data_IF_939704192854
#
_entry.id   IF_939704192854
#
_cell.length_a   1.000
_cell.length_b   1.000
_cell.length_c   1.000
_cell.angle_alpha   90.00
_cell.angle_beta   90.00
_cell.angle_gamma   90.00
#
_symmetry.space_group_name_H-M   'P 1'
#
loop_
_entity.id
_entity.type
_entity.pdbx_description
1 polymer ?
#
# COMPACT_ATOMS: atom_id res chain seq x y z
N UNK A 1 -27.97 -70.42 22.24
CA UNK A 1 -27.47 -69.46 22.00
C UNK A 1 -28.31 -68.97 20.60
N UNK A 2 -29.04 -68.13 20.32
CA UNK A 2 -29.65 -67.47 19.43
C UNK A 2 -28.95 -66.61 18.60
N UNK A 3 -28.87 -66.73 17.47
CA UNK A 3 -27.83 -65.60 16.70
C UNK A 3 -28.76 -64.39 16.41
N UNK A 4 -27.72 -63.43 16.65
CA UNK A 4 -28.78 -62.12 16.26
C UNK A 4 -29.07 -61.91 14.72
N UNK A 5 -29.98 -61.88 14.35
CA UNK A 5 -30.04 -61.50 12.80
C UNK A 5 -29.14 -59.82 12.47
N UNK A 6 -29.15 -60.34 10.90
CA UNK A 6 -28.38 -59.03 10.52
C UNK A 6 -29.14 -57.89 10.49
N UNK A 7 -30.13 -58.04 10.61
CA UNK A 7 -30.92 -56.33 11.35
C UNK A 7 -30.72 -55.89 12.54
N UNK A 8 -30.75 -56.71 13.57
CA UNK A 8 -30.39 -56.38 14.98
C UNK A 8 -28.94 -56.23 15.27
N UNK A 9 -27.91 -56.64 14.40
CA UNK A 9 -26.66 -56.31 14.15
C UNK A 9 -26.50 -54.66 13.71
N UNK A 10 -27.17 -54.77 12.93
CA UNK A 10 -26.96 -53.03 11.73
C UNK A 10 -28.03 -52.01 13.02
N UNK A 11 -28.75 -52.48 13.57
CA UNK A 11 -29.58 -51.54 14.38
C UNK A 11 -29.03 -51.60 15.77
N UNK A 12 -27.90 -52.41 16.23
CA UNK A 12 -26.94 -51.96 16.96
C UNK A 12 -25.79 -51.07 16.76
N UNK A 13 -25.10 -51.03 15.52
CA UNK A 13 -24.37 -50.30 14.92
C UNK A 13 -24.55 -49.04 14.72
N UNK A 14 -26.02 -49.09 14.19
CA UNK A 14 -26.11 -47.49 14.00
C UNK A 14 -26.44 -46.47 15.06
N UNK A 15 -27.14 -47.35 16.29
CA UNK A 15 -27.45 -46.68 17.73
C UNK A 15 -25.90 -46.73 17.94
N UNK A 16 -24.76 -47.03 18.29
CA UNK A 16 -23.13 -47.05 18.42
C UNK A 16 -23.08 -45.43 17.82
N UNK A 17 -22.79 -45.27 16.69
CA UNK A 17 -23.06 -44.61 15.17
C UNK A 17 -23.85 -43.34 15.89
N UNK A 18 -24.63 -43.38 16.11
CA UNK A 18 -25.61 -42.19 17.13
C UNK A 18 -24.94 -41.81 18.16
N UNK A 19 -25.09 -42.35 19.05
CA UNK A 19 -23.90 -42.21 20.46
C UNK A 19 -22.26 -41.35 20.08
N UNK A 20 -21.58 -41.78 18.88
CA UNK A 20 -20.59 -41.46 18.94
C UNK A 20 -20.60 -39.92 18.07
N UNK A 21 -21.47 -40.13 17.61
CA UNK A 21 -21.82 -38.73 16.61
C UNK A 21 -22.45 -37.75 18.23
N UNK A 22 -23.41 -37.95 18.90
CA UNK A 22 -23.61 -37.29 19.99
C UNK A 22 -22.37 -36.82 20.73
N UNK A 23 -21.46 -37.77 20.86
CA UNK A 23 -20.39 -37.34 21.97
C UNK A 23 -19.02 -36.58 20.80
N UNK A 24 -19.07 -36.99 19.97
CA UNK A 24 -18.15 -35.85 18.92
C UNK A 24 -18.99 -34.70 19.41
N UNK A 25 -19.88 -34.15 18.41
CA UNK A 25 -20.51 -33.37 18.78
C UNK A 25 -20.20 -32.61 19.97
N UNK A 26 -20.73 -32.71 21.21
CA UNK A 26 -20.81 -32.17 22.61
C UNK A 26 -19.25 -31.80 22.91
N UNK A 27 -18.33 -32.51 22.14
CA UNK A 27 -17.00 -32.38 22.03
C UNK A 27 -16.30 -30.98 21.12
N UNK A 28 -16.97 -31.05 19.82
CA UNK A 28 -17.19 -29.77 19.29
C UNK A 28 -18.10 -28.51 19.63
N UNK A 29 -18.93 -28.63 20.28
CA UNK A 29 -19.67 -27.73 21.12
C UNK A 29 -19.14 -26.91 22.18
N UNK A 30 -18.77 -27.52 23.00
CA UNK A 30 -17.53 -26.75 23.83
C UNK A 30 -15.96 -26.07 23.25
N UNK A 31 -15.68 -25.98 21.83
CA UNK A 31 -14.69 -25.40 21.30
C UNK A 31 -15.17 -24.46 20.49
N UNK A 32 -16.79 -24.09 20.34
CA UNK A 32 -17.45 -23.35 19.37
C UNK A 32 -17.68 -22.20 20.44
N UNK A 33 -18.45 -20.85 20.40
CA UNK A 33 -18.59 -20.31 20.77
C UNK A 33 -20.28 -20.17 21.63
N UNK A 34 -20.50 -19.90 22.37
CA UNK A 34 -22.04 -20.51 23.14
C UNK A 34 -23.04 -20.28 22.37
N UNK A 35 -23.59 -19.21 21.88
CA UNK A 35 -24.57 -18.96 20.53
C UNK A 35 -24.37 -20.01 18.97
N UNK A 36 -23.25 -20.57 19.29
CA UNK A 36 -23.29 -21.94 17.86
C UNK A 36 -23.58 -22.83 18.40
N UNK A 37 -22.67 -23.67 19.80
CA UNK A 37 -23.00 -24.58 20.52
C UNK A 37 -24.22 -24.42 20.49
N UNK A 38 -25.33 -23.70 20.98
CA UNK A 38 -26.72 -23.84 21.51
C UNK A 38 -27.13 -24.53 20.26
N UNK A 39 -27.01 -23.99 19.01
CA UNK A 39 -27.79 -24.46 18.00
C UNK A 39 -27.59 -26.04 17.47
N UNK A 40 -26.53 -26.48 18.30
CA UNK A 40 -26.59 -27.93 18.12
C UNK A 40 -27.04 -29.00 19.48
N UNK A 41 -27.67 -28.59 20.63
CA UNK A 41 -28.01 -29.40 21.60
C UNK A 41 -29.21 -30.35 21.36
N UNK A 42 -30.34 -29.56 20.96
CA UNK A 42 -31.46 -29.89 20.24
C UNK A 42 -31.17 -31.49 19.22
N UNK A 43 -30.06 -31.10 18.71
CA UNK A 43 -29.25 -32.44 17.43
C UNK A 43 -28.88 -33.51 18.31
N UNK A 44 -28.15 -33.08 19.84
CA UNK A 44 -27.24 -34.09 20.50
C UNK A 44 -28.61 -34.42 20.92
N UNK A 45 -29.19 -33.91 21.81
CA UNK A 45 -30.22 -34.74 22.42
C UNK A 45 -31.21 -35.86 21.15
N UNK A 46 -31.44 -35.36 20.28
CA UNK A 46 -32.02 -36.26 19.59
C UNK A 46 -31.29 -37.75 19.21
N UNK A 47 -30.29 -37.37 18.77
CA UNK A 47 -29.15 -38.34 18.40
C UNK A 47 -28.81 -39.62 19.50
N UNK A 48 -28.68 -38.70 21.38
CA UNK A 48 -29.21 -39.37 22.19
C UNK A 48 -29.83 -40.52 22.74
N UNK A 49 -31.00 -39.67 22.42
CA UNK A 49 -32.60 -40.65 22.35
C UNK A 49 -32.48 -41.69 21.53
N UNK A 50 -32.37 -41.51 20.04
CA UNK A 50 -31.80 -42.26 19.10
C UNK A 50 -30.92 -43.89 19.51
N UNK A 51 -30.05 -43.17 20.13
CA UNK A 51 -28.95 -44.31 20.79
C UNK A 51 -29.39 -44.91 21.88
N UNK A 52 -30.44 -44.59 22.63
CA UNK A 52 -30.88 -45.15 23.86
C UNK A 52 -32.16 -45.76 23.64
N UNK A 53 -31.94 -47.09 23.07
CA UNK A 53 -33.41 -48.06 22.82
C UNK A 53 -32.79 -49.28 23.61
N UNK A 54 -33.86 -49.76 24.36
CA UNK A 54 -33.81 -50.58 24.80
C UNK A 54 -33.81 -52.09 24.30
N UNK A 55 -32.73 -53.19 24.82
CA UNK A 55 -32.88 -54.57 24.22
C UNK A 55 -33.94 -54.95 23.82
N UNK A 56 -35.45 -54.56 23.75
CA UNK A 56 -36.64 -55.39 23.41
C UNK A 56 -37.08 -54.76 22.30
N UNK A 57 -36.95 -53.56 22.11
CA UNK A 57 -37.10 -53.01 21.18
C UNK A 57 -36.19 -53.26 19.69
N UNK A 58 -34.79 -53.65 20.14
CA UNK A 58 -33.63 -53.58 19.24
C UNK A 58 -34.33 -54.95 18.54
N UNK A 59 -34.88 -56.40 19.56
CA UNK A 59 -35.28 -57.45 18.82
C UNK A 59 -36.38 -57.37 18.32
N UNK A 60 -37.55 -56.25 18.39
CA UNK A 60 -38.59 -56.20 17.74
C UNK A 60 -38.87 -55.20 16.79
N UNK A 61 -38.12 -54.48 16.49
CA UNK A 61 -38.33 -53.44 15.25
C UNK A 61 -37.11 -53.02 14.78
N UNK A 62 -36.07 -53.82 14.69
CA UNK A 62 -34.56 -53.44 14.49
C UNK A 62 -34.58 -52.87 13.23
N UNK A 63 -35.09 -52.84 12.19
CA UNK A 63 -34.87 -51.93 10.92
C UNK A 63 -35.53 -50.34 10.92
N UNK A 64 -36.25 -50.09 12.32
CA UNK A 64 -36.80 -49.08 12.56
C UNK A 64 -36.31 -48.28 13.44
N UNK A 65 -35.11 -48.87 14.22
CA UNK A 65 -34.31 -48.49 15.35
C UNK A 65 -33.15 -48.09 14.09
N UNK A 66 -32.76 -48.89 13.51
CA UNK A 66 -31.21 -48.28 12.86
C UNK A 66 -32.00 -47.27 11.80
N UNK A 67 -33.28 -47.18 11.26
CA UNK A 67 -33.38 -45.95 10.63
C UNK A 67 -33.88 -44.68 11.12
N UNK A 68 -33.99 -44.83 12.56
CA UNK A 68 -34.26 -43.61 13.58
C UNK A 68 -32.95 -43.17 13.70
N UNK A 69 -31.87 -44.21 14.86
CA UNK A 69 -30.30 -43.52 14.61
C UNK A 69 -29.48 -43.31 13.84
N UNK A 70 -29.99 -43.68 12.06
CA UNK A 70 -29.08 -43.17 10.93
C UNK A 70 -29.32 -41.75 10.68
N UNK A 71 -31.09 -41.51 10.66
CA UNK A 71 -31.52 -39.95 10.76
C UNK A 71 -30.81 -39.60 11.72
N UNK A 72 -31.01 -39.41 13.17
CA UNK A 72 -30.42 -38.77 13.67
C UNK A 72 -28.98 -38.45 14.00
N UNK A 73 -28.45 -39.73 13.53
CA UNK A 73 -26.94 -39.20 13.36
C UNK A 73 -26.44 -38.00 12.04
N UNK A 74 -27.22 -38.17 11.10
CA UNK A 74 -26.97 -37.43 9.83
C UNK A 74 -27.45 -36.27 9.88
N UNK A 75 -28.61 -36.24 10.78
CA UNK A 75 -28.81 -34.51 11.20
C UNK A 75 -27.80 -33.95 11.76
N UNK A 76 -27.20 -34.41 13.04
CA UNK A 76 -26.10 -34.19 13.72
C UNK A 76 -25.09 -33.56 13.02
N UNK A 77 -25.02 -34.49 12.10
CA UNK A 77 -23.64 -34.34 11.11
C UNK A 77 -23.68 -32.65 10.56
N UNK A 78 -24.83 -32.76 9.74
CA UNK A 78 -25.12 -31.87 9.10
C UNK A 78 -25.04 -30.46 9.63
N UNK A 79 -25.77 -30.36 11.25
CA UNK A 79 -25.60 -29.70 11.99
C UNK A 79 -24.76 -28.81 12.78
N UNK A 80 -23.44 -29.70 13.08
CA UNK A 80 -21.79 -29.46 13.23
C UNK A 80 -21.10 -28.93 12.27
N UNK A 81 -21.50 -29.63 10.76
CA UNK A 81 -20.58 -29.10 9.50
C UNK A 81 -21.37 -27.47 9.45
N UNK A 82 -22.14 -27.28 9.44
CA UNK A 82 -22.94 -25.90 9.66
C UNK A 82 -22.18 -25.20 10.46
N UNK A 83 -22.47 -25.34 12.12
CA UNK A 83 -21.80 -25.03 13.40
C UNK A 83 -20.43 -24.35 12.83
N UNK A 84 -19.57 -25.57 12.16
CA UNK A 84 -18.25 -25.44 12.04
C UNK A 84 -18.14 -24.19 10.59
N UNK A 85 -18.76 -24.38 9.56
CA UNK A 85 -18.73 -23.13 8.52
C UNK A 85 -18.94 -22.25 9.26
N UNK A 86 -20.40 -21.87 10.15
CA UNK A 86 -20.71 -20.49 10.61
C UNK A 86 -19.77 -20.10 11.50
N UNK A 87 -18.82 -20.88 12.48
CA UNK A 87 -17.78 -19.88 12.64
C UNK A 87 -16.48 -20.00 11.93
N UNK A 88 -15.51 -20.85 11.38
CA UNK A 88 -15.21 -19.90 10.25
C UNK A 88 -14.92 -19.03 9.66
N UNK A 89 -16.31 -19.00 8.47
CA UNK A 89 -16.95 -17.51 8.03
C UNK A 89 -16.72 -16.32 9.30
N UNK A 90 -17.31 -16.38 10.30
CA UNK A 90 -17.19 -15.36 11.34
C UNK A 90 -15.57 -14.60 12.05
N UNK A 91 -14.41 -16.22 11.84
CA UNK A 91 -12.78 -15.69 12.12
C UNK A 91 -12.79 -15.44 10.95
N UNK A 92 -12.62 -15.53 9.89
CA UNK A 92 -12.46 -15.27 8.47
C UNK A 92 -12.78 -13.92 8.48
N UNK A 93 -13.46 -12.91 8.67
CA UNK A 93 -14.43 -11.62 8.33
C UNK A 93 -13.99 -10.94 9.71
N UNK A 94 -13.21 -11.77 10.96
CA UNK A 94 -12.47 -11.12 11.83
C UNK A 94 -11.35 -10.63 11.75
N UNK A 95 -10.21 -11.50 10.66
CA UNK A 95 -9.43 -11.35 10.65
C UNK A 95 -9.39 -10.26 8.79
N UNK A 96 -10.20 -10.47 8.24
CA UNK A 96 -10.20 -9.75 7.71
C UNK A 96 -10.43 -8.02 7.87
N UNK A 97 -11.52 -8.08 9.07
CA UNK A 97 -11.30 -7.08 9.41
C UNK A 97 -10.23 -6.10 10.35
N UNK A 98 -9.33 -7.17 10.96
CA UNK A 98 -8.23 -6.35 11.39
C UNK A 98 -7.03 -6.29 10.63
N UNK A 99 -7.20 -6.79 9.36
CA UNK A 99 -5.99 -6.81 8.46
C UNK A 99 -6.73 -5.46 7.60
N UNK A 100 -7.83 -4.92 7.81
CA UNK A 100 -8.42 -3.73 6.97
C UNK A 100 -7.83 -2.34 8.22
N UNK A 101 -7.86 -3.21 9.18
CA UNK A 101 -7.68 -1.54 10.60
C UNK A 101 -6.20 -1.83 10.30
N UNK A 102 -5.12 -2.55 9.99
CA UNK A 102 -3.91 -2.38 9.97
C UNK A 102 -3.32 -1.87 9.11
N UNK A 103 -3.96 -2.02 7.84
CA UNK A 103 -4.13 -1.45 6.46
C UNK A 103 -4.27 0.10 6.43
N UNK A 104 -5.29 0.65 7.19
CA UNK A 104 -5.63 1.63 6.90
C UNK A 104 -4.58 2.64 8.25
N UNK A 105 -4.58 2.11 9.38
CA UNK A 105 -3.85 2.95 10.50
C UNK A 105 -1.89 3.04 9.63
N UNK A 106 -1.39 1.89 8.79
CA UNK A 106 -0.56 1.86 7.97
C UNK A 106 -0.46 3.59 6.84
N UNK A 107 -1.70 3.17 6.09
CA UNK A 107 -2.11 3.98 5.07
C UNK A 107 -2.01 5.53 5.68
N UNK A 108 -2.51 5.75 7.41
CA UNK A 108 -2.53 6.60 7.92
C UNK A 108 -1.52 7.19 8.68
N UNK A 109 -0.64 6.80 9.08
CA UNK A 109 1.06 6.95 9.46
C UNK A 109 1.78 7.40 8.03
N UNK A 110 1.97 6.59 7.03
CA UNK A 110 2.30 6.76 5.95
C UNK A 110 1.88 8.30 5.52
N UNK A 111 0.58 8.63 5.28
CA UNK A 111 -0.08 9.95 4.96
C UNK A 111 0.70 11.44 6.07
N UNK A 112 0.96 10.71 7.04
CA UNK A 112 1.16 11.88 8.30
C UNK A 112 3.11 12.06 8.15
N UNK A 113 3.50 10.86 7.57
CA UNK A 113 4.99 11.01 7.85
C UNK A 113 5.37 11.96 6.29
N UNK A 114 4.80 11.99 4.99
CA UNK A 114 4.37 12.88 3.79
C UNK A 114 4.10 14.26 4.36
N UNK A 115 2.86 14.25 5.17
CA UNK A 115 2.74 15.56 5.23
C UNK A 115 3.91 16.44 6.15
N UNK A 116 4.60 15.45 6.65
CA UNK A 116 6.01 15.80 7.94
C UNK A 116 6.52 16.39 6.91
N UNK A 117 7.47 15.58 5.74
CA UNK A 117 8.16 15.85 4.96
C UNK A 117 8.28 17.29 4.03
N UNK A 118 7.21 17.03 3.64
CA UNK A 118 6.84 18.10 2.77
C UNK A 118 6.49 19.39 3.42
N UNK A 119 6.07 18.94 5.05
CA UNK A 119 6.11 20.88 5.97
C UNK A 119 7.90 21.11 5.69
N UNK A 120 8.59 20.14 6.50
CA UNK A 120 10.33 20.02 5.87
C UNK A 120 10.77 20.90 5.30
N UNK A 121 10.35 19.88 3.75
CA UNK A 121 10.59 20.92 2.60
C UNK A 121 10.26 22.05 2.22
N UNK A 122 9.35 22.57 2.64
CA UNK A 122 9.03 24.02 2.75
C UNK A 122 9.64 25.32 3.32
N UNK A 123 9.82 24.29 4.79
CA UNK A 123 10.76 25.13 5.65
C UNK A 123 11.95 25.28 5.06
N UNK A 124 12.87 24.09 4.63
CA UNK A 124 13.83 24.31 3.96
C UNK A 124 14.43 25.22 2.72
N UNK A 125 13.34 25.24 2.14
CA UNK A 125 13.32 25.91 0.80
C UNK A 125 12.89 27.30 0.82
N UNK A 126 11.77 27.91 1.99
CA UNK A 126 12.06 29.55 2.74
C UNK A 126 13.33 29.44 3.46
N UNK A 127 13.87 29.09 3.82
CA UNK A 127 15.15 29.20 4.60
C UNK A 127 16.39 29.61 3.43
N UNK A 128 16.48 28.73 2.52
CA UNK A 128 17.15 28.69 1.08
C UNK A 128 17.49 30.12 0.28
N UNK A 129 15.93 30.40 0.34
CA UNK A 129 15.72 31.73 -0.69
C UNK A 129 15.50 32.92 0.02
N UNK A 130 15.62 33.05 1.51
CA UNK A 130 16.06 34.09 2.50
C UNK A 130 17.54 33.84 2.39
N UNK A 131 18.19 33.24 2.38
CA UNK A 131 19.71 33.02 2.14
C UNK A 131 20.06 33.39 0.75
N UNK A 132 19.57 33.18 -0.29
CA UNK A 132 19.86 33.80 -1.55
C UNK A 132 19.58 35.11 -1.40
N UNK A 133 18.28 36.05 -1.32
CA UNK A 133 18.28 37.33 -1.49
C UNK A 133 19.20 37.96 -0.40
N UNK A 134 19.70 37.25 0.67
CA UNK A 134 20.83 38.20 1.49
C UNK A 134 22.00 38.22 0.75
N UNK A 135 22.56 37.28 -0.12
CA UNK A 135 23.46 36.94 -0.79
C UNK A 135 23.41 37.82 -1.90
N UNK A 136 22.23 38.26 -2.12
CA UNK A 136 22.23 38.94 -3.59
C UNK A 136 22.13 40.38 -3.18
N UNK A 137 21.61 40.99 -2.02
CA UNK A 137 21.69 42.10 -1.44
C UNK A 137 23.47 42.22 -0.69
N UNK A 138 24.15 41.76 -0.22
CA UNK A 138 25.71 41.30 0.26
C UNK A 138 25.93 41.67 -1.13
N UNK A 139 26.16 41.05 -1.97
CA UNK A 139 26.69 41.26 -3.46
C UNK A 139 26.54 42.49 -4.21
N UNK A 140 25.31 42.78 -3.78
CA UNK A 140 25.13 44.46 -4.91
C UNK A 140 26.04 45.68 -3.94
N UNK A 141 25.96 45.60 -2.54
CA UNK A 141 26.52 46.27 -1.82
C UNK A 141 28.09 46.45 -2.12
N UNK A 142 28.74 45.30 -2.24
CA UNK A 142 29.79 45.01 -2.65
C UNK A 142 30.40 45.61 -4.16
N UNK A 143 29.28 45.57 -5.03
CA UNK A 143 29.64 46.21 -6.04
C UNK A 143 29.02 47.64 -6.41
N UNK A 144 28.69 48.05 -5.50
CA UNK A 144 28.59 49.35 -5.55
C UNK A 144 29.34 50.26 -4.49
N UNK A 145 29.88 49.49 -3.84
CA UNK A 145 31.66 49.92 -2.80
C UNK A 145 32.27 50.13 -4.11
N UNK A 146 32.58 48.85 -4.18
CA UNK A 146 33.65 48.73 -6.05
C UNK A 146 33.67 49.88 -6.94
N UNK A 147 32.77 50.25 -7.04
CA UNK A 147 31.94 51.47 -8.12
C UNK A 147 32.55 52.69 -7.69
N UNK A 148 32.00 52.97 -6.48
CA UNK A 148 32.64 54.09 -5.63
C UNK A 148 34.07 54.38 -5.33
N UNK A 149 34.69 53.23 -4.84
CA UNK A 149 36.36 53.03 -5.03
C UNK A 149 37.11 53.18 -6.28
N UNK A 150 36.07 52.94 -7.77
CA UNK A 150 36.13 53.16 -8.95
C UNK A 150 36.36 54.72 -9.56
N UNK A 151 35.45 55.22 -8.90
CA UNK A 151 35.04 56.88 -9.27
C UNK A 151 35.34 57.75 -8.31
N UNK A 152 36.00 57.93 -7.05
CA UNK A 152 36.73 58.96 -6.46
C UNK A 152 37.97 59.09 -7.34
N UNK A 153 38.70 60.40 -7.85
CA UNK A 153 39.83 60.93 -8.40
C UNK A 153 40.72 61.09 -7.99
N UNK A 154 41.95 60.06 -8.34
CA UNK A 154 42.86 60.40 -8.19
C UNK A 154 42.94 61.75 -9.10
N UNK A 155 43.64 62.72 -8.83
CA UNK A 155 44.09 64.39 -9.11
C UNK A 155 45.32 63.86 -9.61
N UNK A 156 45.27 63.34 -10.95
CA UNK A 156 46.63 62.88 -12.03
C UNK A 156 46.52 63.14 -13.30
N UNK A 157 46.10 64.37 -13.46
CA UNK A 157 46.03 64.71 -15.50
C UNK A 157 47.66 64.71 -15.92
N UNK A 158 47.59 64.34 -16.56
CA UNK A 158 48.60 64.91 -17.99
C UNK A 158 48.19 63.81 -19.41
N UNK A 159 47.83 64.77 -20.21
CA UNK A 159 47.20 63.73 -21.67
C UNK A 159 47.38 63.90 -23.13
N UNK A 160 46.83 63.10 -23.79
CA UNK A 160 47.06 63.03 -25.58
C UNK A 160 48.08 62.10 -26.40
N UNK A 161 47.87 62.43 -27.34
CA UNK A 161 46.73 62.20 -28.22
C UNK A 161 45.98 61.10 -29.06
N UNK A 162 44.94 61.72 -29.91
CA UNK A 162 44.31 61.36 -30.22
C UNK A 162 44.21 60.48 -31.73
N UNK A 163 43.47 59.94 -32.61
CA UNK A 163 43.29 58.52 -33.20
C UNK A 163 42.95 58.44 -34.38
N UNK A 164 43.14 56.79 -34.85
CA UNK A 164 43.06 56.56 -35.99
C UNK A 164 42.04 54.82 -36.12
N UNK A 165 41.03 54.94 -36.97
CA UNK A 165 40.30 54.28 -37.22
C UNK A 165 40.42 52.95 -38.35
N UNK A 166 40.74 51.76 -38.02
CA UNK A 166 40.79 50.53 -38.90
C UNK A 166 39.74 50.08 -38.60
N UNK A 167 39.01 49.59 -40.11
CA UNK A 167 37.62 48.60 -39.72
C UNK A 167 38.27 47.37 -40.60
N UNK A 168 37.18 46.37 -40.64
CA UNK A 168 37.89 44.94 -41.31
C UNK A 168 38.74 44.37 -41.46
N UNK A 169 38.82 43.01 -41.75
CA UNK A 169 37.98 41.63 -41.27
C UNK A 169 38.99 40.75 -41.41
N UNK A 170 38.78 39.36 -41.06
CA UNK A 170 38.05 38.97 -40.02
C UNK A 170 38.16 38.14 -38.83
N UNK A 171 37.45 38.09 -37.49
CA UNK A 171 37.30 37.38 -36.42
C UNK A 171 36.92 36.33 -36.63
N UNK A 172 37.77 34.81 -37.14
CA UNK A 172 37.64 33.45 -37.63
C UNK A 172 36.25 33.44 -36.23
N UNK A 173 35.10 33.25 -36.87
CA UNK A 173 34.05 32.63 -36.17
C UNK A 173 34.06 31.50 -36.08
N UNK A 174 35.22 30.01 -36.27
CA UNK A 174 35.19 29.09 -35.64
C UNK A 174 36.23 28.72 -35.12
N UNK A 175 36.90 29.90 -34.46
CA UNK A 175 37.74 30.13 -33.45
C UNK A 175 36.98 30.15 -31.90
N UNK A 176 35.89 31.04 -31.78
CA UNK A 176 35.22 31.75 -31.07
C UNK A 176 34.33 30.97 -30.23
N UNK A 177 34.07 30.74 -29.07
CA UNK A 177 32.85 30.30 -28.65
C UNK A 177 31.80 30.36 -28.34
N UNK A 178 30.79 29.65 -27.77
CA UNK A 178 29.51 29.23 -28.46
C UNK A 178 28.98 30.82 -27.86
N UNK A 179 29.57 30.81 -26.53
CA UNK A 179 29.24 32.27 -25.70
C UNK A 179 29.07 33.66 -26.78
N UNK A 180 30.40 33.51 -26.98
CA UNK A 180 30.58 35.19 -27.59
C UNK A 180 29.69 34.99 -29.43
N UNK A 181 29.46 33.61 -30.32
CA UNK A 181 28.81 33.96 -30.83
C UNK A 181 27.37 34.43 -30.61
N UNK A 182 26.31 33.28 -29.50
CA UNK A 182 25.64 34.40 -29.07
C UNK A 182 25.64 36.05 -28.70
N UNK A 183 26.36 35.84 -28.26
CA UNK A 183 26.61 37.72 -27.89
C UNK A 183 26.47 38.73 -28.86
N UNK A 184 27.53 38.25 -30.10
CA UNK A 184 27.70 38.94 -31.47
C UNK A 184 25.99 38.66 -32.60
N UNK A 185 25.49 37.76 -32.14
CA UNK A 185 24.33 37.58 -32.32
C UNK A 185 23.25 38.45 -32.07
N UNK A 186 23.22 38.77 -31.05
CA UNK A 186 22.33 39.81 -29.83
C UNK A 186 22.80 41.15 -30.39
N UNK A 187 24.09 40.98 -30.45
CA UNK A 187 24.55 42.52 -30.50
C UNK A 187 23.99 43.16 -32.34
N UNK A 188 23.50 41.94 -33.03
CA UNK A 188 23.30 41.71 -34.71
C UNK A 188 21.38 42.16 -34.62
N UNK A 189 20.71 41.93 -33.16
CA UNK A 189 19.44 42.31 -33.02
C UNK A 189 18.76 40.81 -33.37
N UNK A 190 19.80 39.62 -33.95
CA UNK A 190 18.98 38.32 -34.36
C UNK A 190 18.18 37.69 -33.17
N UNK A 191 17.02 36.91 -33.95
CA UNK A 191 16.59 36.20 -32.48
C UNK A 191 16.48 34.36 -33.11
N UNK A 192 16.13 33.84 -31.66
CA UNK A 192 16.17 32.30 -32.24
C UNK A 192 17.35 31.71 -32.21
N UNK A 193 18.49 32.11 -31.89
CA UNK A 193 20.06 32.25 -31.98
C UNK A 193 20.24 30.82 -30.29
N UNK A 194 19.63 31.04 -29.16
CA UNK A 194 19.72 30.18 -28.48
C UNK A 194 19.45 28.51 -28.86
N UNK A 195 18.69 28.69 -29.61
CA UNK A 195 19.13 27.02 -30.01
C UNK A 195 19.82 26.39 -30.74
N UNK A 196 20.48 27.11 -31.71
CA UNK A 196 21.12 26.77 -32.49
C UNK A 196 23.01 26.00 -32.27
N UNK A 197 23.45 25.17 -33.00
CA UNK A 197 25.19 24.48 -32.68
C UNK A 197 25.70 25.90 -33.36
N UNK A 198 26.89 25.66 -32.64
CA UNK A 198 28.23 26.33 -32.89
C UNK A 198 28.25 26.00 -34.67
N UNK A 199 28.22 25.56 -35.16
CA UNK A 199 28.21 25.70 -36.38
C UNK A 199 27.01 26.28 -37.27
N UNK A 200 25.64 26.44 -37.21
CA UNK A 200 24.38 26.68 -37.28
C UNK A 200 24.84 28.44 -36.69
N UNK A 201 25.38 28.69 -35.98
CA UNK A 201 26.08 30.04 -35.49
C UNK A 201 26.63 30.62 -36.21
N UNK A 202 27.57 29.89 -36.92
CA UNK A 202 28.96 30.76 -38.02
C UNK A 202 28.02 30.83 -38.67
N UNK A 203 27.08 29.99 -39.50
CA UNK A 203 26.36 30.07 -40.84
C UNK A 203 25.28 31.17 -40.55
N UNK A 204 24.94 31.82 -39.68
CA UNK A 204 24.09 33.21 -39.19
C UNK A 204 24.84 34.27 -39.36
N UNK A 205 26.40 34.30 -39.12
CA UNK A 205 27.03 35.17 -38.93
C UNK A 205 27.85 35.97 -40.11
N UNK A 206 28.05 34.17 -40.84
CA UNK A 206 28.56 34.67 -41.93
C UNK A 206 28.24 35.53 -43.32
#
# INVERSE_FOLDING_TARGET
MSKQTKAERAAREATAAAATAAARATKTARTLGKKIASDLDDYIEDARDAAEVSKKKLKAKPKKVAARAERAARRLERAVAKAVAKAERKSRLRAEAKRAAEDAARAEAEAAARAAEAKALKKAARKAEKAAARAELESAAAAEELAVALTEPEEGVEPEPAPEPEAADAVDLSALTVADLRARAKAEGRTAYSRLSKAQLIDLLS
#
